data_IF_366998155563
#
_entry.id   IF_366998155563
#
_cell.length_a   1.000
_cell.length_b   1.000
_cell.length_c   1.000
_cell.angle_alpha   90.00
_cell.angle_beta   90.00
_cell.angle_gamma   90.00
#
_symmetry.space_group_name_H-M   'P 1'
#
loop_
_entity.id
_entity.type
_entity.pdbx_description
1 polymer ?
#
# COMPACT_ATOMS: atom_id res chain seq x y z
N UNK A 1 24.03 -5.58 -1.93
CA UNK A 1 23.02 -4.67 -1.18
C UNK A 1 21.50 -5.20 -1.61
N UNK A 2 20.82 -5.43 -0.24
CA UNK A 2 19.56 -6.26 -0.51
C UNK A 2 18.35 -5.31 -0.97
N UNK A 3 17.08 -6.00 -1.21
CA UNK A 3 15.99 -5.10 -1.32
C UNK A 3 15.10 -5.37 0.18
N UNK A 4 14.54 -4.12 0.53
CA UNK A 4 13.45 -3.98 1.49
C UNK A 4 12.85 -5.62 1.74
N UNK A 5 12.53 -5.88 2.65
CA UNK A 5 11.90 -6.70 2.95
C UNK A 5 10.16 -6.45 3.08
N UNK A 6 8.95 -6.85 2.32
CA UNK A 6 7.90 -6.81 2.55
C UNK A 6 7.15 -7.98 3.65
N UNK A 7 6.15 -7.24 4.35
CA UNK A 7 5.50 -8.48 5.15
C UNK A 7 4.10 -7.59 6.03
N UNK A 8 2.91 -8.53 6.11
CA UNK A 8 1.81 -7.77 6.44
C UNK A 8 1.66 -8.00 7.98
N UNK A 9 2.13 -7.07 8.52
CA UNK A 9 1.91 -6.99 9.91
C UNK A 9 0.83 -7.65 10.96
N UNK A 10 -0.53 -6.35 10.55
CA UNK A 10 -1.73 -6.89 10.59
C UNK A 10 -2.45 -6.73 9.84
N UNK A 11 -3.99 -7.44 9.12
CA UNK A 11 -4.54 -6.91 8.44
C UNK A 11 -4.61 -5.85 7.64
N UNK A 12 -4.49 -4.68 8.32
CA UNK A 12 -4.38 -3.48 8.06
C UNK A 12 -2.90 -2.61 7.71
N UNK A 13 -1.68 -3.03 8.46
CA UNK A 13 -0.76 -2.83 7.52
C UNK A 13 0.86 -3.52 6.76
N UNK A 14 0.98 -3.03 5.95
CA UNK A 14 2.41 -3.66 4.83
C UNK A 14 3.48 -2.65 5.66
N UNK A 15 4.32 -3.74 6.13
CA UNK A 15 5.93 -3.62 6.95
C UNK A 15 6.91 -3.80 5.38
N UNK A 16 7.44 -2.45 5.59
CA UNK A 16 8.61 -2.36 4.62
C UNK A 16 9.98 -2.20 5.52
N UNK A 17 10.81 -2.82 5.51
CA UNK A 17 11.82 -2.59 6.18
C UNK A 17 13.23 -2.98 5.41
N UNK A 18 14.40 -2.15 5.39
CA UNK A 18 15.72 -1.99 5.04
C UNK A 18 16.56 -1.50 6.11
N UNK A 19 17.34 -2.49 6.68
CA UNK A 19 18.40 -1.79 7.22
C UNK A 19 17.74 -1.17 8.55
N UNK A 20 17.94 -0.32 9.21
CA UNK A 20 17.72 0.41 10.18
C UNK A 20 16.49 1.22 10.14
N UNK A 21 15.52 0.96 9.08
CA UNK A 21 14.69 1.84 8.75
C UNK A 21 13.13 1.11 8.08
N UNK A 22 11.96 1.50 9.02
CA UNK A 22 10.82 0.41 8.79
C UNK A 22 10.18 1.59 8.30
N UNK A 23 9.03 1.46 7.08
CA UNK A 23 7.86 1.85 6.80
C UNK A 23 6.79 1.34 7.27
N UNK A 24 5.88 1.38 7.99
CA UNK A 24 4.24 0.85 8.16
C UNK A 24 3.22 1.85 7.02
N UNK A 25 2.76 1.19 5.98
CA UNK A 25 1.97 1.60 5.03
C UNK A 25 0.81 0.89 5.33
N UNK A 26 -0.54 2.20 5.33
CA UNK A 26 -1.73 1.52 5.67
C UNK A 26 -2.55 1.67 4.05
N UNK A 27 -3.25 0.77 3.77
CA UNK A 27 -4.19 0.59 2.48
C UNK A 27 -5.59 1.11 3.10
N UNK A 28 -5.92 2.13 2.57
CA UNK A 28 -7.45 2.32 2.62
C UNK A 28 -8.46 3.11 1.62
N UNK A 29 -9.26 2.57 1.96
CA UNK A 29 -10.49 2.98 0.77
C UNK A 29 -11.27 3.93 1.14
N UNK A 30 -10.53 5.49 0.28
CA UNK A 30 -11.43 6.65 0.55
C UNK A 30 -12.37 7.07 -0.61
N UNK A 31 -13.67 7.49 0.13
CA UNK A 31 -14.75 7.94 -0.65
C UNK A 31 -14.85 9.02 -1.32
N UNK A 32 -14.38 10.02 -2.45
CA UNK A 32 -14.59 11.43 -2.99
C UNK A 32 -15.81 11.28 -3.63
N UNK A 33 -16.68 12.57 -3.27
CA UNK A 33 -18.00 12.83 -4.07
C UNK A 33 -18.39 12.26 -5.23
N UNK A 34 -16.98 12.12 -6.03
CA UNK A 34 -17.41 11.51 -7.49
C UNK A 34 -16.79 10.46 -7.70
N UNK A 35 -15.50 9.38 -6.64
CA UNK A 35 -14.79 8.51 -7.65
C UNK A 35 -14.29 8.15 -6.17
N UNK A 36 -13.81 6.42 -6.27
CA UNK A 36 -13.48 5.88 -5.19
C UNK A 36 -11.49 5.88 -5.51
N UNK A 37 -10.79 5.87 -4.60
CA UNK A 37 -9.46 5.74 -4.83
C UNK A 37 -8.96 5.43 -3.10
N UNK A 38 -7.92 4.57 -3.73
CA UNK A 38 -7.17 3.73 -2.85
C UNK A 38 -6.03 4.61 -2.43
N UNK A 39 -5.41 4.89 -0.86
CA UNK A 39 -4.80 5.71 -0.46
C UNK A 39 -3.87 4.67 0.35
N UNK A 40 -2.19 5.06 0.66
CA UNK A 40 -1.49 4.29 0.66
C UNK A 40 -0.77 5.37 1.56
N UNK A 41 -1.46 5.58 3.35
CA UNK A 41 -0.63 6.06 4.17
C UNK A 41 0.68 5.41 4.60
N UNK A 42 2.02 6.13 4.95
CA UNK A 42 2.92 5.46 5.79
C UNK A 42 3.35 6.11 6.80
N UNK A 43 4.15 4.90 7.66
CA UNK A 43 4.43 5.69 8.61
C UNK A 43 5.86 5.27 9.21
N UNK A 44 6.96 5.98 9.97
CA UNK A 44 8.22 5.80 10.24
C UNK A 44 8.26 5.86 11.90
N UNK A 45 8.48 5.05 12.34
CA UNK A 45 8.29 5.14 13.83
C UNK A 45 7.21 5.27 14.79
N UNK A 46 5.83 4.98 14.15
CA UNK A 46 4.69 5.33 14.34
C UNK A 46 4.36 6.72 14.48
N UNK A 47 5.25 7.31 13.15
CA UNK A 47 4.76 8.90 13.05
C UNK A 47 4.48 9.08 11.77
N UNK A 48 3.61 9.32 11.16
CA UNK A 48 3.38 9.73 9.99
C UNK A 48 4.09 10.59 9.04
N UNK A 49 4.35 9.82 7.88
CA UNK A 49 4.83 10.46 6.88
C UNK A 49 4.05 11.37 6.26
N UNK A 50 4.34 12.86 5.73
CA UNK A 50 3.97 13.52 4.89
C UNK A 50 3.28 13.22 3.39
N UNK A 51 3.29 11.50 3.56
CA UNK A 51 3.24 11.20 1.53
C UNK A 51 1.79 10.09 1.82
N UNK A 52 0.94 10.60 1.01
CA UNK A 52 0.11 9.95 0.89
C UNK A 52 0.11 9.57 -1.12
N UNK A 53 -0.14 8.03 -0.85
CA UNK A 53 0.06 7.59 -2.51
C UNK A 53 -1.48 7.04 -3.02
N UNK A 54 -1.79 8.08 -3.58
CA UNK A 54 -3.15 7.53 -4.32
C UNK A 54 -3.72 6.97 -5.53
N UNK A 55 -4.68 6.15 -5.88
CA UNK A 55 -5.07 5.45 -7.14
C UNK A 55 -5.85 5.15 -7.02
N UNK A 56 -6.79 5.12 -8.33
CA UNK A 56 -7.93 4.70 -8.95
C UNK A 56 -8.48 3.32 -8.35
N UNK A 57 -9.34 3.00 -7.76
CA UNK A 57 -9.94 1.92 -6.84
C UNK A 57 -9.68 0.53 -7.92
N UNK A 58 -10.19 1.25 -9.33
CA UNK A 58 -10.13 -0.25 -10.10
C UNK A 58 -9.04 -0.03 -10.58
N UNK A 59 -7.96 0.05 -10.01
CA UNK A 59 -6.27 0.20 -11.07
C UNK A 59 -5.85 0.08 -9.66
N UNK A 60 -5.47 -1.05 -8.96
CA UNK A 60 -4.11 -1.52 -8.03
C UNK A 60 -3.13 -1.27 -8.55
N UNK A 61 -2.90 -2.17 -9.77
CA UNK A 61 -1.20 -2.15 -10.28
C UNK A 61 -0.66 -0.44 -10.22
N UNK A 62 -1.26 0.60 -10.49
CA UNK A 62 -0.93 2.24 -10.87
C UNK A 62 -0.95 2.36 -8.95
N UNK A 63 -1.13 2.24 -8.39
CA UNK A 63 -1.31 2.46 -7.01
C UNK A 63 0.41 1.84 -6.55
N UNK A 64 0.60 0.29 -6.75
CA UNK A 64 1.61 -0.04 -6.62
C UNK A 64 2.69 0.34 -7.28
N UNK A 65 2.88 0.30 -8.58
CA UNK A 65 3.82 1.74 -9.21
C UNK A 65 4.02 3.12 -8.32
N UNK A 66 2.87 3.48 -7.94
CA UNK A 66 3.26 4.56 -7.47
C UNK A 66 3.71 4.54 -5.85
N UNK A 67 3.09 3.39 -5.24
CA UNK A 67 3.94 2.99 -3.83
C UNK A 67 5.29 3.12 -4.16
N UNK A 68 6.05 2.05 -5.08
CA UNK A 68 7.34 1.48 -5.30
C UNK A 68 8.39 2.99 -5.96
N UNK A 69 7.72 3.78 -6.61
CA UNK A 69 8.25 4.89 -7.04
C UNK A 69 8.52 5.67 -5.38
N UNK A 70 7.81 5.91 -4.57
CA UNK A 70 7.59 6.34 -2.99
C UNK A 70 9.33 5.71 -2.15
N UNK A 71 8.77 4.43 -2.27
CA UNK A 71 9.63 3.79 -1.30
C UNK A 71 11.28 3.71 -1.81
N UNK A 72 11.30 3.64 -3.50
CA UNK A 72 12.50 3.63 -4.13
C UNK A 72 13.08 5.08 -4.11
N UNK A 73 12.78 6.20 -4.00
CA UNK A 73 13.30 7.54 -3.75
C UNK A 73 13.77 7.70 -1.90
N UNK A 74 12.75 6.71 -1.53
CA UNK A 74 13.01 7.09 0.21
C UNK A 74 13.91 5.54 0.71
N UNK A 75 13.45 4.26 0.54
CA UNK A 75 14.82 3.24 0.80
C UNK A 75 15.78 3.46 -0.72
N UNK A 76 16.57 3.22 -1.07
CA UNK A 76 17.35 2.63 -1.83
C UNK A 76 17.17 1.31 -2.39
N UNK A 77 16.07 1.14 -3.49
CA UNK A 77 15.86 -0.12 -3.76
C UNK A 77 16.24 -0.64 -5.34
N UNK A 78 17.15 -2.20 -5.43
CA UNK A 78 17.64 -1.88 -6.20
C UNK A 78 16.95 -3.14 -7.59
N UNK A 79 15.79 -3.96 -7.28
CA UNK A 79 15.19 -4.31 -7.98
C UNK A 79 13.69 -4.01 -8.01
N UNK A 80 13.34 -3.13 -8.41
CA UNK A 80 12.18 -2.35 -8.74
C UNK A 80 10.67 -3.30 -8.92
N UNK A 81 11.07 -4.45 -10.02
CA UNK A 81 10.31 -4.85 -11.19
C UNK A 81 9.66 -5.91 -9.54
N UNK A 82 10.70 -7.00 -8.74
CA UNK A 82 10.32 -7.52 -8.02
C UNK A 82 8.93 -7.34 -6.73
N UNK A 83 9.90 -5.51 -6.41
CA UNK A 83 9.04 -5.07 -5.46
C UNK A 83 7.62 -5.00 -5.56
N UNK A 84 7.18 -3.98 -6.75
CA UNK A 84 6.13 -3.74 -7.71
C UNK A 84 5.31 -4.76 -7.61
N UNK A 85 5.53 -6.35 -8.04
CA UNK A 85 4.72 -7.09 -8.21
C UNK A 85 4.77 -7.89 -6.64
N UNK A 86 5.82 -7.66 -5.53
CA UNK A 86 5.00 -8.08 -3.77
C UNK A 86 4.08 -6.80 -3.74
N UNK A 87 4.37 -5.48 -3.42
CA UNK A 87 3.75 -4.50 -3.35
C UNK A 87 1.82 -4.68 -4.09
N UNK A 88 1.91 -5.18 -5.24
CA UNK A 88 0.75 -5.21 -6.05
C UNK A 88 -0.22 -6.62 -5.49
N UNK A 89 0.54 -7.63 -4.87
CA UNK A 89 0.43 -9.20 -4.05
C UNK A 89 -0.55 -8.39 -2.51
N UNK A 90 0.55 -7.87 -1.98
CA UNK A 90 -0.08 -6.93 -0.85
C UNK A 90 -1.21 -6.63 -0.76
N UNK A 91 -1.28 -5.25 -1.54
CA UNK A 91 -2.47 -4.24 -1.97
C UNK A 91 -3.62 -5.49 -2.73
N UNK A 92 -4.03 -6.49 -3.30
CA UNK A 92 -4.83 -7.68 -3.93
C UNK A 92 -4.84 -7.75 -2.77
N UNK A 93 -4.15 -8.72 -1.85
CA UNK A 93 -4.42 -9.37 -0.77
C UNK A 93 -5.60 -8.86 0.28
N UNK A 94 -4.99 -7.31 1.04
CA UNK A 94 -5.79 -6.28 1.48
C UNK A 94 -7.20 -6.26 0.90
N UNK A 95 -7.52 -6.20 -0.28
CA UNK A 95 -8.47 -5.18 -0.91
C UNK A 95 -9.48 -6.39 -1.24
N UNK A 96 -8.94 -8.02 -1.04
CA UNK A 96 -9.87 -9.65 -1.43
C UNK A 96 -10.52 -9.53 -0.06
N UNK A 97 -9.72 -9.23 1.45
CA UNK A 97 -10.32 -9.12 2.99
C UNK A 97 -11.00 -8.48 3.26
N UNK A 98 -11.14 -6.96 2.42
CA UNK A 98 -11.98 -6.22 2.74
C UNK A 98 -13.05 -6.20 2.15
N UNK A 99 -13.21 -6.73 0.57
CA UNK A 99 -14.50 -6.88 -0.27
C UNK A 99 -15.12 -8.11 0.87
N UNK A 100 -14.36 -8.93 1.42
CA UNK A 100 -14.92 -10.06 2.03
C UNK A 100 -15.96 -9.56 3.41
N UNK A 101 -15.40 -8.33 3.97
CA UNK A 101 -16.14 -8.00 5.12
C UNK A 101 -16.73 -6.92 4.95
N UNK A 102 -17.15 -6.44 3.77
CA UNK A 102 -17.67 -5.08 3.52
C UNK A 102 -19.33 -5.83 3.61
N UNK A 103 -20.12 -4.81 4.53
CA UNK A 103 -21.69 -5.48 4.60
C UNK A 103 -22.36 -5.14 3.08
N UNK A 104 -22.78 -5.92 3.01
CA UNK A 104 -23.83 -6.20 1.39
C UNK A 104 -24.22 -5.10 1.13
N UNK A 105 -24.03 -4.17 0.05
CA UNK A 105 -24.42 -3.40 -0.52
C UNK A 105 -26.28 -3.60 -0.19
N UNK A 106 -26.52 -2.37 -0.15
CA UNK A 106 -28.28 -1.99 0.34
C UNK A 106 -28.54 -2.46 -1.37
N UNK A 107 -29.45 -3.67 -1.42
CA UNK A 107 -30.20 -4.23 -2.63
C UNK A 107 -31.19 -2.59 -3.14
N UNK A 108 -31.35 -1.90 -4.09
CA UNK A 108 -31.94 -0.90 -4.67
C UNK A 108 -33.14 -1.42 -5.19
#
# INVERSE_FOLDING_TARGET
MENPIISMAQAKFVVISKHTRSLAMHVGNESHASFHMLVCRFLENDQDLFAAVIAPRDNPHHLAQRVVSFISAYLRVTDRATLEQEMLRCIESYLRQHALNAPPSPAG
#
